data_IF_393000440551
#
_entry.id   IF_393000440551
#
_cell.length_a   1.000
_cell.length_b   1.000
_cell.length_c   1.000
_cell.angle_alpha   90.00
_cell.angle_beta   90.00
_cell.angle_gamma   90.00
#
_symmetry.space_group_name_H-M   'P 1'
#
loop_
_entity.id
_entity.type
_entity.pdbx_description
1 polymer ?
#
# COMPACT_ATOMS: atom_id res chain seq x y z
N UNK A 1 7.45 -38.48 -16.21
CA UNK A 1 6.88 -37.63 -16.55
C UNK A 1 7.59 -36.37 -16.43
N UNK A 2 8.78 -36.20 -15.23
CA UNK A 2 9.77 -35.11 -15.19
C UNK A 2 10.57 -34.84 -16.26
N UNK A 3 11.41 -36.36 -16.41
CA UNK A 3 12.55 -36.16 -17.88
C UNK A 3 12.03 -35.25 -19.21
N UNK A 4 10.71 -35.48 -19.61
CA UNK A 4 10.00 -34.79 -20.69
C UNK A 4 9.75 -33.47 -20.22
N UNK A 5 8.99 -32.92 -18.74
CA UNK A 5 9.33 -31.19 -18.88
C UNK A 5 10.57 -30.90 -18.64
N UNK A 6 12.15 -31.44 -18.31
CA UNK A 6 13.13 -30.84 -18.23
C UNK A 6 13.52 -30.67 -19.77
N UNK A 7 13.42 -31.63 -20.53
CA UNK A 7 14.09 -31.54 -21.77
C UNK A 7 13.08 -30.67 -22.59
N UNK A 8 12.16 -30.33 -22.87
CA UNK A 8 11.02 -29.26 -22.65
C UNK A 8 11.67 -27.72 -22.23
N UNK A 9 11.45 -27.94 -21.14
CA UNK A 9 12.06 -26.46 -20.41
C UNK A 9 13.53 -25.85 -20.69
N UNK A 10 14.33 -27.13 -20.45
CA UNK A 10 15.84 -26.81 -21.43
C UNK A 10 16.42 -26.31 -22.89
N UNK A 11 14.92 -26.58 -23.72
CA UNK A 11 14.84 -26.37 -25.21
C UNK A 11 14.24 -24.94 -24.95
N UNK A 12 13.60 -24.08 -23.98
CA UNK A 12 12.97 -23.09 -24.03
C UNK A 12 14.05 -21.94 -23.56
N UNK A 13 14.89 -22.59 -22.24
CA UNK A 13 15.82 -21.67 -22.11
C UNK A 13 16.45 -21.36 -23.18
N UNK A 14 16.91 -22.66 -23.58
CA UNK A 14 18.24 -22.05 -24.95
C UNK A 14 17.73 -21.61 -25.71
N UNK A 15 16.25 -21.65 -26.23
CA UNK A 15 16.18 -20.60 -27.41
C UNK A 15 16.16 -19.28 -26.65
N UNK A 16 15.61 -18.78 -25.64
CA UNK A 16 15.20 -17.56 -25.02
C UNK A 16 16.85 -16.57 -25.02
N UNK A 17 17.50 -17.65 -24.53
CA UNK A 17 19.47 -17.13 -24.48
C UNK A 17 20.04 -16.86 -25.86
N UNK A 18 19.86 -18.09 -27.21
CA UNK A 18 19.89 -17.57 -28.25
C UNK A 18 19.75 -16.30 -29.19
N UNK A 19 18.21 -16.36 -28.74
CA UNK A 19 17.38 -14.93 -29.45
C UNK A 19 17.11 -13.88 -28.18
N UNK A 20 17.81 -13.90 -27.57
CA UNK A 20 17.44 -12.89 -27.02
C UNK A 20 17.92 -11.60 -26.86
N UNK A 21 18.67 -11.32 -28.09
CA UNK A 21 17.85 -9.48 -28.91
C UNK A 21 16.92 -9.72 -29.64
N UNK A 22 16.33 -10.27 -30.46
CA UNK A 22 14.97 -9.97 -30.74
C UNK A 22 13.93 -9.95 -29.57
N UNK A 23 14.02 -11.17 -28.62
CA UNK A 23 12.96 -11.63 -28.04
C UNK A 23 13.32 -9.59 -26.81
N UNK A 24 14.36 -9.06 -26.71
CA UNK A 24 14.27 -7.50 -26.12
C UNK A 24 14.21 -6.47 -26.93
N UNK A 25 14.22 -6.50 -28.44
CA UNK A 25 13.55 -5.64 -29.11
C UNK A 25 12.28 -5.50 -29.25
N UNK A 26 11.30 -6.65 -29.11
CA UNK A 26 10.42 -7.03 -29.01
C UNK A 26 9.73 -6.59 -27.87
N UNK A 27 10.03 -6.43 -26.71
CA UNK A 27 9.55 -6.22 -25.35
C UNK A 27 10.08 -4.60 -25.61
N UNK A 28 10.75 -4.25 -26.33
CA UNK A 28 10.91 -2.56 -26.21
C UNK A 28 9.70 -1.94 -26.93
N UNK A 29 10.18 -2.35 -28.31
CA UNK A 29 9.14 -2.01 -29.08
C UNK A 29 7.87 -2.56 -29.25
N UNK A 30 7.42 -3.57 -29.04
CA UNK A 30 6.17 -4.02 -28.33
C UNK A 30 5.42 -5.01 -29.72
N UNK A 31 6.44 -4.45 -30.83
CA UNK A 31 5.76 -5.89 -31.76
C UNK A 31 7.21 -6.22 -32.19
N UNK A 32 7.29 -7.17 -32.95
CA UNK A 32 8.21 -7.82 -33.74
C UNK A 32 8.35 -7.60 -35.29
N UNK A 33 9.23 -6.62 -36.23
CA UNK A 33 9.15 -6.68 -37.29
C UNK A 33 9.51 -8.06 -38.39
N UNK A 34 8.84 -8.67 -38.77
CA UNK A 34 9.01 -10.15 -39.49
C UNK A 34 10.01 -9.76 -40.41
N UNK A 35 10.49 -8.87 -41.18
CA UNK A 35 11.13 -8.85 -41.75
C UNK A 35 12.60 -8.93 -41.68
N UNK A 36 13.01 -8.33 -40.54
CA UNK A 36 14.48 -8.71 -40.11
C UNK A 36 15.10 -10.23 -39.84
N UNK A 37 13.91 -10.80 -39.52
CA UNK A 37 14.43 -12.30 -38.86
C UNK A 37 14.31 -13.06 -40.15
N UNK A 38 14.50 -14.46 -39.80
CA UNK A 38 14.18 -15.57 -40.50
C UNK A 38 12.97 -15.99 -40.49
N UNK A 39 12.11 -16.43 -41.06
CA UNK A 39 10.83 -16.88 -40.66
C UNK A 39 10.93 -18.46 -39.71
N UNK A 40 11.61 -19.18 -40.13
CA UNK A 40 11.91 -20.31 -39.17
C UNK A 40 12.22 -20.17 -37.64
N UNK A 41 12.68 -19.17 -37.31
CA UNK A 41 13.20 -18.53 -35.82
C UNK A 41 12.03 -18.01 -35.59
N UNK A 42 10.89 -17.51 -36.25
CA UNK A 42 10.01 -17.15 -35.88
C UNK A 42 8.52 -17.73 -35.28
N UNK A 43 8.84 -19.13 -36.41
CA UNK A 43 7.64 -20.05 -36.22
C UNK A 43 8.45 -21.11 -34.86
N UNK A 44 9.39 -21.01 -34.78
CA UNK A 44 10.14 -21.40 -33.40
C UNK A 44 9.77 -21.17 -32.10
N UNK A 45 10.02 -19.70 -32.01
CA UNK A 45 9.74 -19.03 -30.84
C UNK A 45 7.59 -19.09 -30.98
N UNK A 46 7.09 -19.13 -31.52
CA UNK A 46 5.65 -18.94 -31.59
C UNK A 46 5.06 -20.70 -30.88
N UNK A 47 5.93 -22.00 -31.66
CA UNK A 47 5.84 -23.30 -31.19
C UNK A 47 6.22 -23.25 -29.45
N UNK A 48 7.32 -22.71 -29.78
CA UNK A 48 7.37 -22.55 -27.79
C UNK A 48 6.95 -21.84 -27.33
N UNK A 49 6.08 -21.12 -27.37
CA UNK A 49 4.81 -20.07 -26.40
C UNK A 49 5.68 -18.71 -26.50
N UNK A 50 6.93 -18.26 -26.84
CA UNK A 50 7.72 -16.83 -26.58
C UNK A 50 6.34 -16.26 -27.72
N UNK A 51 6.58 -15.79 -28.51
CA UNK A 51 5.81 -14.70 -29.22
C UNK A 51 4.51 -15.49 -29.58
N UNK A 52 3.36 -14.64 -30.00
CA UNK A 52 2.36 -15.04 -30.41
C UNK A 52 1.48 -13.99 -31.21
N UNK A 53 0.71 -13.90 -31.99
CA UNK A 53 0.15 -13.36 -32.64
C UNK A 53 -1.49 -12.97 -32.45
N UNK A 54 -2.00 -12.26 -31.80
CA UNK A 54 -3.41 -11.94 -31.72
C UNK A 54 -4.59 -11.99 -32.93
N UNK A 55 -4.30 -11.27 -34.00
CA UNK A 55 -5.17 -11.30 -35.03
C UNK A 55 -4.29 -11.73 -36.42
N UNK A 56 -4.54 -12.84 -37.47
CA UNK A 56 -3.97 -13.08 -38.40
C UNK A 56 -3.44 -11.53 -39.06
N UNK A 57 -4.09 -10.74 -39.23
CA UNK A 57 -3.29 -9.45 -39.25
C UNK A 57 -2.49 -8.55 -38.68
N UNK A 58 -2.09 -9.26 -37.88
CA UNK A 58 -2.32 -8.31 -36.41
C UNK A 58 -0.08 -8.56 -36.36
N UNK A 59 0.76 -7.93 -36.34
CA UNK A 59 2.18 -8.25 -35.98
C UNK A 59 2.62 -9.26 -34.85
N UNK A 60 3.45 -9.71 -34.85
CA UNK A 60 4.07 -10.85 -33.79
C UNK A 60 4.20 -9.91 -32.38
N UNK A 61 3.93 -10.79 -31.41
CA UNK A 61 4.40 -9.85 -30.06
C UNK A 61 4.78 -10.93 -28.71
N UNK A 62 4.91 -10.58 -27.58
CA UNK A 62 5.74 -11.54 -26.74
C UNK A 62 4.19 -11.85 -26.32
N UNK A 63 4.31 -13.20 -25.66
CA UNK A 63 3.70 -13.68 -24.58
C UNK A 63 3.27 -13.01 -23.52
N UNK A 64 2.60 -12.81 -22.83
CA UNK A 64 2.11 -12.36 -21.57
C UNK A 64 2.98 -12.89 -20.63
N UNK A 65 3.33 -14.03 -20.35
CA UNK A 65 4.19 -14.76 -19.51
C UNK A 65 5.68 -14.30 -19.35
N UNK A 66 6.15 -14.35 -20.85
CA UNK A 66 7.73 -14.10 -21.45
C UNK A 66 7.82 -12.53 -20.91
N UNK A 67 6.78 -11.80 -21.34
CA UNK A 67 6.77 -10.50 -20.70
C UNK A 67 7.34 -10.24 -19.62
N UNK A 68 5.76 -11.20 -18.74
CA UNK A 68 6.14 -10.60 -17.04
C UNK A 68 7.51 -10.90 -16.52
N UNK A 69 7.83 -12.16 -17.08
CA UNK A 69 9.08 -12.78 -16.43
C UNK A 69 10.38 -11.41 -17.04
N UNK A 70 10.37 -11.14 -18.01
CA UNK A 70 11.30 -10.05 -18.11
C UNK A 70 11.07 -8.82 -17.34
N UNK A 71 9.83 -8.28 -17.33
CA UNK A 71 9.49 -6.93 -16.23
C UNK A 71 9.90 -7.08 -14.82
N UNK A 72 9.75 -8.65 -14.20
CA UNK A 72 10.30 -8.91 -13.00
C UNK A 72 11.81 -8.58 -12.63
N UNK A 73 12.41 -8.99 -14.13
CA UNK A 73 13.75 -9.58 -13.72
C UNK A 73 14.47 -7.99 -14.74
N UNK A 74 14.05 -7.01 -15.29
CA UNK A 74 14.58 -6.02 -15.76
C UNK A 74 14.22 -4.33 -15.22
N UNK A 75 13.28 -4.72 -13.80
CA UNK A 75 12.99 -3.82 -13.09
C UNK A 75 11.99 -2.46 -14.12
N UNK A 76 11.66 -2.84 -15.07
CA UNK A 76 11.32 -1.77 -15.93
C UNK A 76 9.89 -1.17 -14.98
N UNK A 77 10.33 0.21 -15.00
CA UNK A 77 9.23 0.89 -14.25
C UNK A 77 7.94 1.51 -15.33
N UNK A 78 8.26 1.69 -16.49
CA UNK A 78 7.22 1.90 -18.02
C UNK A 78 6.11 0.52 -17.69
N UNK A 79 6.17 -0.32 -16.95
CA UNK A 79 4.96 -1.17 -16.39
C UNK A 79 4.10 -0.63 -15.68
N UNK A 80 2.61 -0.07 -16.36
CA UNK A 80 2.20 0.09 -15.11
C UNK A 80 1.05 -0.71 -14.22
N UNK A 81 1.16 -2.30 -15.10
CA UNK A 81 -0.13 -3.13 -13.71
C UNK A 81 0.97 -3.42 -12.79
N UNK A 82 0.08 -3.43 -11.41
CA UNK A 82 0.16 -3.76 -10.49
C UNK A 82 -0.74 -5.11 -10.79
N UNK A 83 -0.16 -6.18 -10.68
CA UNK A 83 -1.25 -7.61 -10.46
C UNK A 83 -0.55 -8.37 -9.61
N UNK A 84 -1.37 -7.88 -8.13
CA UNK A 84 -1.31 -8.78 -6.90
C UNK A 84 -2.78 -9.45 -7.15
N UNK A 85 -2.91 -10.60 -7.60
CA UNK A 85 -4.54 -11.42 -7.38
C UNK A 85 -4.15 -11.96 -5.91
N UNK A 86 -3.76 -11.10 -4.99
CA UNK A 86 -4.04 -11.68 -3.55
C UNK A 86 -4.87 -12.84 -2.88
N UNK A 87 -5.78 -12.09 -2.87
CA UNK A 87 -7.53 -13.36 -3.18
C UNK A 87 -7.14 -14.46 -3.41
N UNK A 88 -7.03 -14.96 -4.58
CA UNK A 88 -7.08 -15.99 -5.50
C UNK A 88 -6.01 -16.97 -4.76
N UNK A 89 -4.70 -15.82 -4.34
CA UNK A 89 -3.80 -16.81 -4.18
C UNK A 89 -4.13 -17.17 -2.72
N UNK A 90 -4.47 -16.58 -1.47
CA UNK A 90 -5.16 -16.85 -0.26
C UNK A 90 -6.19 -18.24 -0.84
N UNK A 91 -6.74 -17.99 -1.23
CA UNK A 91 -8.41 -19.26 -1.38
C UNK A 91 -7.10 -20.64 -2.01
N UNK A 92 -5.99 -20.24 -2.96
CA UNK A 92 -5.14 -21.70 -3.23
C UNK A 92 -4.58 -21.88 -1.88
N UNK A 93 -3.99 -21.02 -1.17
CA UNK A 93 -3.51 -21.45 0.21
C UNK A 93 -4.44 -22.14 0.91
N UNK A 94 -5.34 -21.56 1.33
CA UNK A 94 -6.61 -22.48 2.08
C UNK A 94 -6.49 -23.79 1.99
N UNK A 95 -6.74 -23.63 0.58
CA UNK A 95 -7.25 -25.36 -0.19
C UNK A 95 -5.70 -25.81 -0.04
N UNK A 96 -4.50 -25.83 -0.34
CA UNK A 96 -3.68 -26.64 -0.02
C UNK A 96 -3.04 -27.11 1.42
N UNK A 97 -3.78 -26.23 2.90
CA UNK A 97 -3.45 -26.58 3.80
C UNK A 97 -4.51 -27.44 4.46
N UNK A 98 -5.59 -27.40 3.76
CA UNK A 98 -6.44 -28.06 3.81
C UNK A 98 -6.37 -29.72 3.55
N UNK A 99 -5.70 -29.79 2.45
CA UNK A 99 -5.05 -31.09 1.60
C UNK A 99 -3.99 -31.52 2.03
N UNK A 100 -3.14 -31.01 2.83
CA UNK A 100 -1.92 -31.06 4.12
C UNK A 100 -2.04 -31.72 4.92
N UNK A 101 -3.20 -30.89 5.89
CA UNK A 101 -3.82 -31.52 6.96
C UNK A 101 -4.62 -32.64 7.13
N UNK A 102 -5.35 -33.21 5.81
CA UNK A 102 -5.57 -34.60 5.01
C UNK A 102 -5.14 -35.13 5.01
N UNK A 103 -3.62 -35.25 4.14
CA UNK A 103 -2.96 -36.20 3.83
C UNK A 103 -2.14 -36.87 5.16
N UNK A 104 -1.86 -36.03 6.28
CA UNK A 104 -1.54 -35.98 7.82
C UNK A 104 -2.32 -36.93 8.49
N UNK A 105 -3.27 -36.52 8.37
CA UNK A 105 -4.74 -37.31 8.95
C UNK A 105 -4.73 -38.92 8.27
N UNK A 106 -4.68 -39.11 6.99
CA UNK A 106 -4.72 -40.58 6.34
C UNK A 106 -3.25 -41.11 6.46
N UNK A 107 -2.20 -40.51 7.64
CA UNK A 107 -0.74 -41.17 7.38
C UNK A 107 -0.19 -41.13 6.18
N UNK A 108 -0.39 -40.71 4.55
CA UNK A 108 0.32 -40.51 3.37
C UNK A 108 1.24 -39.31 4.01
N UNK A 109 2.36 -39.48 4.50
CA UNK A 109 3.38 -38.66 4.69
C UNK A 109 3.99 -37.82 3.57
N UNK A 110 4.40 -38.90 2.61
CA UNK A 110 4.78 -38.63 0.92
C UNK A 110 3.85 -37.46 0.27
N UNK A 111 2.49 -37.82 0.24
CA UNK A 111 1.89 -36.67 -0.23
C UNK A 111 1.92 -35.41 0.62
N UNK A 112 1.87 -35.45 1.88
CA UNK A 112 2.28 -34.47 2.89
C UNK A 112 3.55 -33.38 2.71
N UNK A 113 4.20 -34.25 2.68
CA UNK A 113 5.39 -33.70 2.06
C UNK A 113 5.18 -32.76 1.23
N UNK A 114 4.92 -33.44 0.00
CA UNK A 114 4.69 -32.62 -1.30
C UNK A 114 3.75 -31.41 -1.19
N UNK A 115 2.81 -31.21 -0.64
CA UNK A 115 1.65 -30.38 -0.20
C UNK A 115 2.63 -29.36 0.92
N UNK A 116 3.13 -29.53 1.24
CA UNK A 116 4.10 -28.75 2.68
C UNK A 116 5.51 -27.79 1.53
N UNK A 117 5.65 -28.50 0.54
CA UNK A 117 6.56 -28.45 -0.18
C UNK A 117 5.95 -26.78 -0.97
N UNK A 118 4.81 -27.00 -2.02
CA UNK A 118 3.92 -26.24 -2.57
C UNK A 118 3.24 -25.20 -1.83
N UNK A 119 3.27 -25.66 -0.62
CA UNK A 119 2.04 -24.09 0.12
C UNK A 119 3.45 -23.19 0.87
N UNK A 120 4.79 -23.74 1.00
CA UNK A 120 5.99 -22.74 1.06
C UNK A 120 6.29 -22.10 -0.07
N UNK A 121 6.28 -22.62 -1.27
CA UNK A 121 6.50 -22.09 -2.71
C UNK A 121 5.30 -20.96 -2.81
N UNK A 122 3.58 -21.27 -2.80
CA UNK A 122 3.37 -20.39 -2.75
C UNK A 122 3.55 -19.46 -1.60
N UNK A 123 3.46 -19.43 -0.75
CA UNK A 123 3.91 -18.31 0.33
C UNK A 123 5.10 -17.51 0.03
N UNK A 124 6.21 -18.19 -0.27
CA UNK A 124 7.30 -17.17 -1.21
C UNK A 124 7.09 -16.36 -2.17
N UNK A 125 6.42 -17.05 -3.24
CA UNK A 125 5.95 -16.30 -4.50
C UNK A 125 4.98 -15.00 -3.77
N UNK A 126 4.20 -15.33 -2.95
CA UNK A 126 3.07 -14.35 -2.46
C UNK A 126 3.97 -13.44 -2.04
N UNK A 127 4.72 -13.47 -1.22
CA UNK A 127 5.44 -12.98 -0.64
C UNK A 127 6.88 -11.55 -1.53
N UNK A 128 6.92 -12.32 -2.47
CA UNK A 128 8.11 -11.82 -3.37
C UNK A 128 7.37 -10.84 -4.22
N UNK A 129 6.03 -11.24 -4.48
CA UNK A 129 5.04 -10.46 -5.89
C UNK A 129 4.53 -9.88 -4.88
N UNK A 130 4.43 -9.55 -3.45
CA UNK A 130 4.00 -8.31 -2.65
C UNK A 130 5.47 -7.44 -2.86
N UNK A 131 6.34 -7.18 -2.06
CA UNK A 131 7.48 -7.16 -2.23
C UNK A 131 7.97 -6.31 -3.00
N UNK A 132 7.86 -7.11 -4.82
CA UNK A 132 7.93 -6.76 -5.90
C UNK A 132 7.29 -5.72 -6.40
N UNK A 133 5.88 -5.36 -5.92
CA UNK A 133 4.97 -4.07 -5.76
C UNK A 133 4.86 -2.95 -5.08
N UNK A 134 5.16 -3.20 -4.24
CA UNK A 134 5.85 -1.97 -3.22
C UNK A 134 7.03 -1.48 -4.00
N UNK A 135 8.25 -2.45 -4.34
CA UNK A 135 9.77 -1.65 -4.99
C UNK A 135 9.10 -0.98 -6.04
N UNK A 136 8.64 -1.60 -6.73
CA UNK A 136 7.67 -0.48 -8.16
C UNK A 136 7.27 0.28 -8.18
N UNK A 137 5.82 0.57 -6.57
CA UNK A 137 5.25 1.91 -6.32
C UNK A 137 6.43 3.23 -6.05
N UNK A 138 7.43 2.63 -4.92
CA UNK A 138 8.53 3.20 -4.56
C UNK A 138 9.13 3.91 -5.85
N UNK A 139 9.96 3.27 -6.84
CA UNK A 139 10.90 3.19 -8.11
C UNK A 139 9.73 4.69 -8.93
N UNK A 140 8.44 4.49 -8.56
CA UNK A 140 7.89 5.52 -9.46
C UNK A 140 7.41 6.34 -9.18
N UNK A 141 7.69 6.40 -7.37
CA UNK A 141 7.29 8.00 -7.39
C UNK A 141 8.86 8.41 -6.64
N UNK A 142 9.80 8.00 -6.56
CA UNK A 142 11.21 8.70 -6.63
C UNK A 142 11.65 9.03 -7.29
N UNK A 143 11.03 9.14 -9.12
CA UNK A 143 11.51 9.34 -10.14
C UNK A 143 9.98 10.55 -10.59
N UNK A 144 9.34 10.16 -9.72
CA UNK A 144 8.27 11.92 -10.20
C UNK A 144 7.36 11.13 -11.15
N UNK A 145 7.49 10.05 -11.64
CA UNK A 145 6.80 9.96 -12.86
C UNK A 145 7.17 10.11 -13.66
N UNK A 146 8.70 10.16 -14.05
CA UNK A 146 9.36 10.78 -15.33
C UNK A 146 9.53 10.24 -16.30
N UNK A 147 9.07 9.33 -16.50
CA UNK A 147 8.73 8.47 -18.33
C UNK A 147 7.28 9.22 -18.51
N UNK A 148 6.51 10.44 -17.76
CA UNK A 148 5.78 11.37 -19.08
C UNK A 148 6.54 12.67 -18.93
N UNK A 149 5.42 13.02 -19.41
CA UNK A 149 6.42 14.50 -20.39
C UNK A 149 5.65 15.26 -19.73
N UNK A 150 4.08 15.26 -19.52
CA UNK A 150 3.46 16.46 -19.22
C UNK A 150 2.92 16.69 -17.66
N UNK A 151 2.97 17.63 -16.87
CA UNK A 151 2.08 17.76 -16.00
C UNK A 151 0.82 17.37 -15.78
N UNK A 152 -0.27 17.03 -16.71
CA UNK A 152 -1.47 16.63 -16.35
C UNK A 152 -1.69 14.98 -16.51
N UNK A 153 -0.21 14.66 -16.98
CA UNK A 153 -0.34 13.37 -17.31
C UNK A 153 0.09 12.09 -15.46
N UNK A 154 1.32 12.97 -15.58
CA UNK A 154 2.10 12.64 -14.29
C UNK A 154 1.18 13.10 -12.94
N UNK A 155 -0.18 13.88 -12.93
CA UNK A 155 -1.18 14.12 -12.31
C UNK A 155 -2.41 12.28 -12.53
N UNK A 156 -2.73 12.47 -13.57
CA UNK A 156 -3.15 11.02 -14.02
C UNK A 156 -2.54 9.69 -13.53
N UNK A 157 -1.02 9.75 -13.73
CA UNK A 157 -0.31 8.56 -12.71
C UNK A 157 -0.34 8.42 -11.83
N UNK A 158 -0.23 9.46 -11.28
CA UNK A 158 -0.69 9.54 -9.82
C UNK A 158 -1.73 9.11 -9.00
N UNK A 159 -2.56 9.71 -9.76
CA UNK A 159 -4.50 8.96 -9.26
C UNK A 159 -4.23 7.74 -9.25
N UNK A 160 -3.75 7.40 -10.60
CA UNK A 160 -3.71 5.52 -10.47
C UNK A 160 -2.71 4.85 -10.01
N UNK A 161 -1.74 5.46 -9.15
CA UNK A 161 -1.05 4.80 -8.42
C UNK A 161 -1.56 4.92 -7.27
N UNK A 162 -2.53 6.25 -6.57
CA UNK A 162 -3.10 5.98 -5.18
C UNK A 162 -4.62 4.62 -5.55
N UNK A 163 -4.80 4.55 -6.63
CA UNK A 163 -5.53 3.85 -6.84
C UNK A 163 -5.16 2.20 -6.28
N UNK A 164 -4.41 2.06 -7.10
CA UNK A 164 -3.78 0.73 -7.08
C UNK A 164 -3.47 0.59 -5.56
N UNK A 165 -2.13 1.48 -5.24
CA UNK A 165 -1.98 1.45 -3.68
C UNK A 165 -3.35 1.17 -2.40
N UNK A 166 -4.64 1.83 -3.05
CA UNK A 166 -5.19 1.89 -2.35
C UNK A 166 -6.06 0.18 -2.10
N UNK A 167 -6.12 -0.52 -3.94
CA UNK A 167 -6.57 -1.63 -4.10
C UNK A 167 -5.76 -2.77 -3.25
N UNK A 168 -4.35 -2.06 -3.31
CA UNK A 168 -3.43 -3.51 -2.71
C UNK A 168 -3.86 -3.38 -1.25
N UNK A 169 -3.89 -2.33 -0.64
CA UNK A 169 -4.27 -2.47 1.23
C UNK A 169 -5.25 -2.80 1.75
N UNK A 170 -6.60 -3.00 0.38
CA UNK A 170 -7.80 -3.10 0.92
C UNK A 170 -7.91 -4.97 0.52
N UNK A 171 -6.86 -5.55 -0.49
CA UNK A 171 -6.71 -6.71 -0.72
C UNK A 171 -5.69 -7.54 1.05
N UNK A 172 -5.00 -6.19 1.41
CA UNK A 172 -4.33 -7.17 2.16
C UNK A 172 -4.94 -6.66 3.88
N UNK A 173 -6.16 -5.96 4.00
CA UNK A 173 -6.95 -6.05 4.77
C UNK A 173 -8.15 -6.79 4.54
N UNK A 174 -8.43 -7.98 3.73
CA UNK A 174 -9.34 -8.25 3.59
C UNK A 174 -8.41 -9.97 4.48
N UNK A 175 -7.23 -9.91 4.73
CA UNK A 175 -6.85 -11.02 5.36
C UNK A 175 -7.16 -10.88 6.52
N UNK A 176 -8.09 -12.39 7.08
CA UNK A 176 -8.32 -12.75 8.37
C UNK A 176 -7.54 -13.87 9.14
N UNK A 177 -6.11 -13.25 9.58
CA UNK A 177 -4.84 -13.94 10.76
C UNK A 177 -5.39 -14.78 11.34
N UNK A 178 -6.85 -14.60 12.11
CA UNK A 178 -7.37 -15.75 12.37
C UNK A 178 -7.79 -16.72 12.11
N UNK A 179 -8.07 -16.68 10.80
CA UNK A 179 -8.97 -17.94 10.26
C UNK A 179 -7.41 -18.75 9.31
N UNK A 180 -6.40 -18.09 9.03
CA UNK A 180 -5.04 -18.58 8.80
C UNK A 180 -4.31 -19.66 10.19
N UNK A 181 -4.54 -19.03 11.57
CA UNK A 181 -4.46 -19.63 12.90
C UNK A 181 -5.18 -20.60 12.82
N UNK A 182 -6.36 -20.47 13.07
CA UNK A 182 -7.28 -21.72 12.99
C UNK A 182 -7.13 -23.10 11.86
N UNK A 183 -6.94 -22.58 10.15
CA UNK A 183 -6.29 -23.51 9.40
C UNK A 183 -4.74 -23.58 9.39
N UNK A 184 -3.71 -23.28 10.48
CA UNK A 184 -2.27 -23.86 10.97
C UNK A 184 -2.79 -24.91 12.14
N UNK A 185 -3.67 -24.86 13.17
CA UNK A 185 -4.61 -25.27 14.16
C UNK A 185 -3.30 -25.78 15.03
N UNK A 186 -2.75 -27.01 15.49
CA UNK A 186 -1.76 -27.45 16.57
C UNK A 186 -0.13 -27.90 15.67
N UNK A 187 -0.59 -27.64 14.30
CA UNK A 187 0.96 -28.18 13.06
C UNK A 187 2.24 -26.64 13.11
N UNK A 188 3.25 -27.13 13.70
CA UNK A 188 4.14 -26.27 14.03
C UNK A 188 4.76 -25.78 12.74
N UNK A 189 4.53 -26.52 11.70
CA UNK A 189 5.66 -26.04 10.41
C UNK A 189 3.89 -24.75 9.55
N UNK A 190 3.02 -25.07 9.50
CA UNK A 190 1.82 -24.31 9.08
C UNK A 190 2.25 -22.86 10.02
N UNK A 191 2.11 -23.40 11.50
CA UNK A 191 2.14 -21.72 11.90
C UNK A 191 3.17 -21.11 11.79
N UNK A 192 4.23 -21.70 11.28
CA UNK A 192 5.23 -20.83 11.33
C UNK A 192 5.13 -20.34 9.96
N UNK A 193 4.80 -20.68 9.14
CA UNK A 193 4.33 -20.32 7.51
C UNK A 193 3.54 -19.16 7.23
N UNK A 194 2.27 -20.06 8.10
CA UNK A 194 1.40 -18.97 7.70
C UNK A 194 1.36 -17.59 8.67
N UNK A 195 1.45 -18.01 9.63
CA UNK A 195 1.26 -16.98 11.07
C UNK A 195 2.47 -16.34 11.25
N UNK A 196 3.54 -16.63 11.47
CA UNK A 196 4.91 -16.09 11.42
C UNK A 196 5.50 -15.18 10.05
N UNK A 197 6.46 -15.93 9.39
CA UNK A 197 6.41 -15.70 7.90
C UNK A 197 5.73 -14.85 7.28
N UNK A 198 4.23 -15.31 6.73
CA UNK A 198 3.83 -14.38 5.99
C UNK A 198 3.19 -13.47 6.87
N UNK A 199 2.64 -13.38 7.87
CA UNK A 199 1.82 -12.06 8.67
C UNK A 199 3.08 -10.86 8.70
N UNK A 200 4.63 -11.15 9.14
CA UNK A 200 5.39 -10.84 9.28
C UNK A 200 6.13 -9.64 7.86
N UNK A 201 5.74 -10.21 6.78
CA UNK A 201 5.76 -10.07 4.98
C UNK A 201 4.79 -9.00 4.79
N UNK A 202 3.62 -9.75 4.88
CA UNK A 202 2.32 -8.86 5.04
C UNK A 202 2.18 -7.60 6.02
N UNK A 203 2.57 -7.12 6.90
CA UNK A 203 2.82 -6.30 7.73
C UNK A 203 3.34 -5.47 7.39
N UNK A 204 4.45 -5.73 7.38
CA UNK A 204 5.91 -4.78 6.54
C UNK A 204 5.69 -4.04 5.36
N UNK A 205 4.74 -4.97 4.19
CA UNK A 205 4.54 -4.49 3.01
C UNK A 205 3.17 -3.49 3.19
N UNK A 206 2.16 -3.39 4.32
CA UNK A 206 1.32 -2.78 4.37
C UNK A 206 1.64 -1.32 4.72
N UNK A 207 2.66 -1.65 6.12
CA UNK A 207 3.22 -0.20 6.22
C UNK A 207 4.28 0.57 5.51
N UNK A 208 4.62 -0.29 4.81
CA UNK A 208 5.53 0.50 3.58
C UNK A 208 4.07 1.24 2.44
N UNK A 209 3.63 0.31 1.73
CA UNK A 209 2.60 0.94 1.20
C UNK A 209 1.82 2.38 1.79
N UNK A 210 1.79 2.17 3.30
CA UNK A 210 0.81 3.45 4.15
C UNK A 210 1.63 4.62 3.45
N UNK A 211 3.39 4.47 3.96
CA UNK A 211 4.59 5.94 3.39
C UNK A 211 4.77 5.83 2.03
N UNK A 212 4.17 5.06 1.28
CA UNK A 212 3.48 5.45 -0.04
C UNK A 212 2.54 5.98 -0.65
N UNK A 213 1.42 5.73 0.08
CA UNK A 213 0.08 6.74 -0.14
C UNK A 213 0.57 7.95 0.59
N UNK A 214 1.08 8.24 1.38
CA UNK A 214 1.29 9.92 2.04
C UNK A 214 2.31 10.34 1.21
N UNK A 215 3.07 10.07 0.67
CA UNK A 215 4.21 10.46 -0.82
C UNK A 215 3.34 10.92 -1.85
N UNK A 216 2.42 9.87 -2.21
CA UNK A 216 1.47 10.13 -3.62
C UNK A 216 0.54 11.33 -3.72
N UNK A 217 0.40 11.67 -2.40
CA UNK A 217 -0.33 12.52 -1.95
C UNK A 217 0.31 14.01 -1.82
N UNK A 218 1.32 13.92 -1.22
CA UNK A 218 2.37 15.14 -1.46
C UNK A 218 2.38 15.71 -3.02
N UNK A 219 2.82 14.72 -3.53
CA UNK A 219 3.02 14.68 -5.13
C UNK A 219 1.87 15.24 -5.73
N UNK A 220 0.86 14.57 -5.39
CA UNK A 220 -0.30 15.33 -6.08
C UNK A 220 -0.73 16.55 -6.12
N UNK A 221 -0.34 16.87 -4.58
CA UNK A 221 -0.77 18.53 -4.05
C UNK A 221 0.44 19.13 -5.32
N UNK A 222 1.56 18.73 -4.83
CA UNK A 222 2.48 19.57 -5.75
C UNK A 222 2.82 19.97 -7.33
N UNK A 223 1.81 18.74 -8.02
CA UNK A 223 1.75 18.76 -9.21
C UNK A 223 0.63 19.76 -9.70
N UNK A 224 -0.66 19.55 -8.64
CA UNK A 224 -1.65 20.60 -8.65
C UNK A 224 -1.44 22.80 -8.73
N UNK A 225 -0.31 22.36 -7.83
CA UNK A 225 0.25 23.86 -7.71
C UNK A 225 1.20 23.91 -9.15
N UNK A 226 1.46 23.15 -9.87
CA UNK A 226 2.02 23.49 -10.61
C UNK A 226 1.42 23.86 -12.18
N UNK A 227 0.15 22.87 -11.97
CA UNK A 227 -0.69 22.65 -13.56
C UNK A 227 -1.51 24.38 -12.91
N UNK A 228 -1.82 25.18 -11.80
CA UNK A 228 -2.28 26.26 -11.50
C UNK A 228 -1.35 27.41 -11.60
N UNK A 229 0.20 27.28 -11.35
CA UNK A 229 0.80 28.43 -11.77
C UNK A 229 0.86 28.52 -12.92
N UNK A 230 1.57 26.92 -13.84
CA UNK A 230 1.20 27.12 -15.63
C UNK A 230 0.04 27.59 -16.09
N UNK A 231 -0.85 27.31 -15.56
CA UNK A 231 -2.21 27.99 -16.23
C UNK A 231 -2.30 29.59 -16.12
N UNK A 232 -2.15 30.29 -14.66
CA UNK A 232 -1.42 31.45 -14.35
C UNK A 232 -0.88 32.12 -15.73
N UNK A 233 0.29 31.74 -15.69
CA UNK A 233 1.58 32.03 -16.95
C UNK A 233 0.86 31.89 -18.59
N UNK A 234 0.24 30.84 -18.75
CA UNK A 234 -0.66 30.59 -20.09
C UNK A 234 -1.74 32.35 -20.17
N UNK A 235 -2.35 32.10 -19.40
CA UNK A 235 -3.49 33.47 -19.22
C UNK A 235 -2.93 34.64 -19.49
N UNK A 236 -1.92 34.77 -18.65
CA UNK A 236 -1.04 36.13 -18.41
C UNK A 236 -0.42 36.61 -19.89
N UNK A 237 -0.04 35.41 -20.30
CA UNK A 237 0.57 35.38 -21.76
C UNK A 237 -0.49 35.32 -22.60
N UNK A 238 -1.12 34.95 -22.89
CA UNK A 238 -3.00 35.10 -23.88
C UNK A 238 -3.14 36.62 -23.78
N UNK A 239 -3.53 36.99 -22.51
CA UNK A 239 -3.83 38.48 -22.35
C UNK A 239 -2.29 39.51 -22.69
N UNK A 240 -1.54 39.49 -22.74
CA UNK A 240 -0.50 40.29 -23.39
C UNK A 240 -0.57 40.30 -24.51
N UNK A 241 -0.88 38.50 -25.67
CA UNK A 241 -1.34 38.67 -27.32
C UNK A 241 -2.13 39.34 -27.09
N UNK A 242 -3.10 39.21 -27.01
CA UNK A 242 -4.28 40.22 -26.91
C UNK A 242 -4.74 41.74 -27.02
N UNK A 243 -3.57 42.19 -25.95
CA UNK A 243 -3.39 43.49 -25.59
C UNK A 243 -1.77 44.03 -25.72
N UNK A 244 -1.07 44.10 -26.26
CA UNK A 244 0.46 44.32 -26.17
C UNK A 244 0.71 45.75 -25.45
N UNK A 245 -0.32 46.54 -25.75
CA UNK A 245 -0.45 48.05 -24.98
C UNK A 245 -0.64 47.66 -23.86
N UNK A 246 -1.10 47.06 -23.15
CA UNK A 246 -1.22 46.91 -21.56
C UNK A 246 -0.72 47.31 -20.49
N UNK A 247 -0.87 48.19 -20.47
CA UNK A 247 0.29 48.41 -19.17
C UNK A 247 -0.56 48.40 -17.52
N UNK A 248 -0.17 47.46 -16.66
CA UNK A 248 -0.74 47.41 -15.38
C UNK A 248 -0.94 48.40 -14.24
N UNK A 249 -2.42 49.30 -14.20
CA UNK A 249 -2.49 49.84 -13.63
C UNK A 249 -2.16 50.48 -11.89
N UNK A 250 -2.10 51.36 -11.46
CA UNK A 250 -1.53 51.84 -10.26
C UNK A 250 -2.69 51.35 -9.32
N UNK A 251 -2.98 49.95 -8.82
CA UNK A 251 -3.82 49.25 -7.79
C UNK A 251 -4.22 49.48 -6.43
N UNK A 252 -2.59 49.95 -5.91
CA UNK A 252 -2.85 50.87 -4.70
C UNK A 252 -3.62 52.17 -4.51
N UNK A 253 -4.04 52.95 -5.83
CA UNK A 253 -4.79 54.02 -5.54
C UNK A 253 -6.50 53.63 -5.79
N UNK A 254 -6.45 52.03 -5.94
CA UNK A 254 -8.33 51.76 -5.61
C UNK A 254 -8.55 51.86 -4.50
N UNK A 255 -10.07 52.31 -4.38
CA UNK A 255 -10.36 52.71 -3.19
C UNK A 255 -10.65 51.41 -2.27
N UNK A 256 -11.07 50.08 -2.84
CA UNK A 256 -10.80 48.68 -2.07
C UNK A 256 -9.07 48.40 -3.13
N UNK A 257 -8.08 48.56 -2.42
CA UNK A 257 -6.97 47.95 -2.71
C UNK A 257 -7.12 46.17 -2.74
N UNK A 258 -6.52 45.49 -3.56
CA UNK A 258 -7.10 43.49 -3.31
C UNK A 258 -5.98 43.71 -2.56
N UNK A 259 -6.19 42.55 -1.49
CA UNK A 259 -5.24 42.04 -0.47
C UNK A 259 -3.86 41.58 -1.01
N UNK A 260 -4.05 41.13 -2.19
CA UNK A 260 -2.35 40.86 -2.15
C UNK A 260 -1.68 42.31 -2.37
N UNK A 261 -2.03 43.38 -2.39
CA UNK A 261 -1.50 44.23 -2.88
C UNK A 261 -1.44 45.12 -1.68
N UNK A 262 -2.06 44.86 -0.31
CA UNK A 262 -2.55 45.71 1.20
C UNK A 262 -1.63 45.28 1.83
N UNK A 263 -0.28 45.29 1.27
CA UNK A 263 1.07 44.62 2.24
C UNK A 263 1.28 45.53 3.85
N UNK A 264 -0.02 46.69 4.05
CA UNK A 264 0.48 47.79 4.74
C UNK A 264 -0.36 46.98 6.78
N UNK A 265 0.81 46.89 7.57
CA UNK A 265 0.43 46.21 8.63
C UNK A 265 -0.98 47.20 9.38
N UNK A 266 -1.86 46.82 9.63
CA UNK A 266 -3.10 47.48 10.60
C UNK A 266 -2.83 48.37 11.20
N UNK A 267 -3.26 49.51 10.69
CA UNK A 267 -2.95 51.17 11.66
C UNK A 267 -4.09 51.01 12.86
N UNK A 268 -4.79 50.55 12.38
CA UNK A 268 -6.11 50.75 13.78
C UNK A 268 -6.10 49.40 14.72
N UNK A 269 -6.00 49.65 16.34
CA UNK A 269 -5.60 48.13 16.76
C UNK A 269 -7.12 47.63 16.59
N UNK A 270 -7.27 46.23 16.29
CA UNK A 270 -8.59 45.48 16.44
C UNK A 270 -9.29 45.70 17.26
N UNK A 271 -10.38 46.42 16.82
CA UNK A 271 -11.65 47.06 17.50
C UNK A 271 -11.76 45.52 19.02
N UNK A 272 -11.99 45.64 19.64
CA UNK A 272 -11.92 44.44 20.96
C UNK A 272 -13.20 45.56 21.71
N UNK A 273 -14.30 44.59 21.40
CA UNK A 273 -15.64 44.61 22.48
C UNK A 273 -15.08 44.92 23.46
N UNK A 274 -15.96 46.04 24.42
CA UNK A 274 -15.76 46.13 25.74
C UNK A 274 -16.98 45.28 26.56
N UNK A 275 -16.98 44.84 27.10
CA UNK A 275 -17.36 42.99 27.45
C UNK A 275 -17.99 43.81 29.09
N UNK A 276 -17.81 45.14 29.59
CA UNK A 276 -17.95 45.79 30.61
C UNK A 276 -18.66 46.85 30.37
N UNK A 277 -19.59 47.04 29.22
CA UNK A 277 -20.14 47.75 29.04
C UNK A 277 -22.09 47.48 29.09
N UNK A 278 -22.60 47.73 30.26
CA UNK A 278 -23.86 47.16 30.45
C UNK A 278 -24.83 47.59 29.18
N UNK A 279 -24.51 48.56 28.52
CA UNK A 279 -25.72 49.35 27.60
C UNK A 279 -25.36 47.58 25.93
N UNK A 280 -24.09 46.89 26.16
CA UNK A 280 -23.55 46.42 24.98
C UNK A 280 -24.27 44.89 25.45
N UNK A 281 -25.09 44.64 26.72
CA UNK A 281 -25.22 43.49 27.23
C UNK A 281 -26.49 42.71 26.82
N UNK A 282 -27.00 43.03 26.08
CA UNK A 282 -28.54 42.65 25.23
C UNK A 282 -27.80 42.40 24.34
N UNK A 283 -26.85 42.50 23.29
CA UNK A 283 -26.18 42.39 22.27
C UNK A 283 -25.26 41.15 22.09
N UNK A 284 -24.83 41.31 23.25
CA UNK A 284 -23.89 40.13 23.65
C UNK A 284 -25.13 38.80 23.76
N UNK A 285 -25.85 38.82 24.74
CA UNK A 285 -26.42 37.54 24.92
C UNK A 285 -26.78 37.14 23.74
N UNK A 286 -27.49 37.88 22.82
CA UNK A 286 -28.11 37.68 21.39
C UNK A 286 -26.42 36.89 20.74
N UNK A 287 -25.95 37.83 20.61
CA UNK A 287 -24.56 37.02 20.11
C UNK A 287 -24.17 35.61 20.20
N UNK A 288 -24.43 35.54 21.89
CA UNK A 288 -23.72 34.08 22.52
C UNK A 288 -24.89 32.96 22.01
N UNK A 289 -26.25 33.52 22.10
CA UNK A 289 -27.05 32.29 22.03
C UNK A 289 -27.35 32.60 20.56
N UNK A 290 -26.97 33.21 19.55
CA UNK A 290 -26.99 32.61 17.98
C UNK A 290 -25.77 31.73 17.87
N UNK A 291 -24.14 31.45 18.68
CA UNK A 291 -23.19 30.83 18.35
C UNK A 291 -23.50 29.23 18.93
N UNK A 292 -24.10 29.25 19.96
CA UNK A 292 -25.29 27.71 20.20
C UNK A 292 -25.74 27.12 19.08
N UNK A 293 -26.54 27.80 18.42
CA UNK A 293 -27.03 27.07 16.96
C UNK A 293 -26.16 26.98 16.01
N UNK A 294 -24.46 27.24 16.13
CA UNK A 294 -23.68 27.02 15.05
C UNK A 294 -22.87 25.88 15.70
N UNK A 295 -22.44 25.44 16.51
CA UNK A 295 -21.97 24.06 17.65
C UNK A 295 -22.97 22.82 17.27
N UNK A 296 -24.18 23.41 17.04
CA UNK A 296 -24.83 22.00 16.23
C UNK A 296 -24.95 21.90 15.04
N UNK A 297 -24.29 22.29 13.95
CA UNK A 297 -24.42 22.76 12.69
C UNK A 297 -22.56 22.38 12.14
N UNK A 298 -21.95 22.29 12.77
CA UNK A 298 -20.69 22.32 12.34
C UNK A 298 -20.54 20.56 11.90
N UNK A 299 -21.65 19.80 11.59
CA UNK A 299 -21.26 18.84 11.17
C UNK A 299 -21.95 18.88 9.33
N UNK A 300 -22.04 19.78 8.80
CA UNK A 300 -23.20 20.17 7.59
C UNK A 300 -22.96 21.44 6.70
N UNK A 301 -21.84 21.94 7.05
CA UNK A 301 -21.00 23.18 6.27
C UNK A 301 -19.99 23.53 5.54
N UNK A 302 -19.40 22.11 4.96
CA UNK A 302 -18.22 22.25 4.12
C UNK A 302 -18.82 21.51 2.74
N UNK A 303 -19.37 22.74 1.58
CA UNK A 303 -19.56 22.64 0.08
C UNK A 303 -20.77 23.44 -0.28
N UNK A 304 -20.10 25.03 0.20
CA UNK A 304 -21.08 26.08 -0.83
C UNK A 304 -19.72 27.28 -1.80
N UNK A 305 -19.00 26.42 -2.43
CA UNK A 305 -18.15 27.32 -3.44
C UNK A 305 -18.69 26.33 -4.48
N UNK A 306 -19.53 26.63 -5.17
CA UNK A 306 -19.78 25.61 -6.91
C UNK A 306 -18.79 25.91 -7.69
N UNK A 307 -17.70 25.51 -8.01
CA UNK A 307 -16.87 25.43 -9.46
C UNK A 307 -17.92 24.17 -10.00
N UNK A 308 -17.84 24.60 -11.20
CA UNK A 308 -19.30 23.92 -11.92
C UNK A 308 -18.65 21.96 -12.05
N UNK A 309 -19.58 20.85 -12.02
CA UNK A 309 -19.15 19.63 -12.40
C UNK A 309 -18.37 19.09 -13.00
N UNK A 310 -17.29 18.25 -13.02
CA UNK A 310 -16.50 17.40 -13.76
C UNK A 310 -16.97 16.38 -12.68
N UNK A 311 -17.73 15.66 -12.97
CA UNK A 311 -17.83 14.21 -11.80
C UNK A 311 -17.26 13.02 -11.80
N UNK A 312 -16.46 13.15 -10.77
CA UNK A 312 -14.93 12.39 -10.03
C UNK A 312 -15.28 11.62 -8.88
N UNK A 313 -16.15 11.05 -9.21
CA UNK A 313 -16.53 9.75 -7.80
C UNK A 313 -15.91 10.02 -6.31
N UNK A 314 -16.08 10.72 -5.54
CA UNK A 314 -16.05 10.85 -4.10
C UNK A 314 -15.18 9.65 -4.08
N UNK A 315 -13.51 9.54 -4.25
CA UNK A 315 -12.74 8.92 -3.08
C UNK A 315 -13.56 8.72 -2.04
N UNK A 316 -14.18 7.89 -1.12
CA UNK A 316 -14.41 7.70 -0.14
C UNK A 316 -13.20 7.40 1.11
N UNK A 317 -12.40 8.03 1.27
CA UNK A 317 -11.69 8.19 2.72
C UNK A 317 -12.03 7.42 3.47
N UNK A 318 -11.89 5.38 3.23
CA UNK A 318 -12.92 4.81 4.19
C UNK A 318 -11.37 4.82 5.46
N UNK A 319 -12.38 5.40 6.85
CA UNK A 319 -11.72 5.81 7.96
C UNK A 319 -11.70 4.68 8.27
N UNK A 320 -10.65 3.64 7.96
CA UNK A 320 -10.04 2.56 8.48
C UNK A 320 -10.10 2.14 10.10
N UNK A 321 -11.65 1.18 10.11
CA UNK A 321 -11.43 0.64 11.34
C UNK A 321 -10.42 -0.49 11.63
N UNK A 322 -9.52 0.12 12.74
CA UNK A 322 -8.58 -0.81 12.97
C UNK A 322 -9.24 -2.21 13.58
N UNK A 323 -8.80 -3.38 13.05
CA UNK A 323 -8.72 -4.48 13.58
C UNK A 323 -8.49 -4.32 15.47
N UNK A 324 -10.03 -4.38 16.00
CA UNK A 324 -9.98 -4.74 17.60
C UNK A 324 -8.72 -5.29 18.06
N UNK A 325 -8.23 -6.39 18.21
CA UNK A 325 -6.94 -6.87 18.29
C UNK A 325 -5.53 -6.21 18.34
N UNK A 326 -5.55 -5.98 16.82
CA UNK A 326 -4.77 -4.82 16.64
C UNK A 326 -4.46 -3.68 17.56
N UNK A 327 -5.30 -3.07 17.69
CA UNK A 327 -5.69 -1.52 18.58
C UNK A 327 -5.56 -2.17 19.69
N UNK A 328 -5.94 -3.37 20.48
CA UNK A 328 -5.70 -3.98 22.08
C UNK A 328 -4.34 -4.00 22.12
N UNK A 329 -3.08 -4.40 20.87
CA UNK A 329 -1.83 -4.54 21.25
C UNK A 329 -1.24 -3.28 20.84
N UNK A 330 -1.69 -2.48 20.67
CA UNK A 330 -1.10 -1.05 19.96
C UNK A 330 -1.63 -0.35 21.80
N UNK A 331 -3.15 -0.46 22.13
CA UNK A 331 -2.92 -0.05 23.39
C UNK A 331 -2.18 -0.29 25.07
N UNK A 332 -1.74 -1.77 24.92
CA UNK A 332 -0.79 -2.25 25.04
C UNK A 332 0.42 -1.39 25.52
N UNK A 333 0.94 -1.19 24.12
CA UNK A 333 2.33 -0.69 24.24
C UNK A 333 2.49 0.45 24.41
N UNK A 334 1.66 1.06 24.60
CA UNK A 334 1.30 2.66 24.99
C UNK A 334 1.06 2.55 26.38
N UNK A 335 0.40 1.66 27.39
CA UNK A 335 0.29 1.44 28.88
C UNK A 335 1.96 0.83 29.24
N UNK A 336 2.34 0.11 28.45
CA UNK A 336 4.05 0.23 29.11
C UNK A 336 4.59 1.55 28.88
N UNK A 337 4.36 1.98 27.70
CA UNK A 337 5.03 3.65 27.53
C UNK A 337 4.58 4.40 28.73
N UNK A 338 3.53 4.62 29.02
CA UNK A 338 2.94 5.85 29.64
C UNK A 338 3.28 5.52 31.32
N UNK A 339 3.07 3.89 31.61
CA UNK A 339 3.28 3.75 32.79
C UNK A 339 4.93 3.30 33.22
N UNK A 340 5.68 3.32 32.21
CA UNK A 340 7.33 2.99 32.48
C UNK A 340 7.66 1.91 33.38
N UNK A 341 6.46 1.02 33.29
CA UNK A 341 7.02 -0.53 34.18
C UNK A 341 7.03 -1.47 32.82
N UNK A 342 7.74 -2.37 33.36
CA UNK A 342 7.56 -4.02 32.39
C UNK A 342 6.03 -4.30 32.51
N UNK A 343 5.19 -4.70 31.90
CA UNK A 343 4.14 -5.39 32.09
C UNK A 343 3.78 -6.94 31.45
N UNK A 344 3.36 -7.72 32.02
CA UNK A 344 2.82 -9.11 31.44
C UNK A 344 1.84 -9.15 30.74
N UNK A 345 1.88 -9.46 29.17
CA UNK A 345 0.68 -9.39 28.39
C UNK A 345 -0.43 -10.59 28.98
N UNK A 346 -0.73 -11.31 29.63
CA UNK A 346 -1.89 -12.04 30.27
C UNK A 346 -2.27 -11.09 31.58
N UNK A 347 -1.32 -10.47 32.37
CA UNK A 347 -1.98 -9.18 33.18
C UNK A 347 -2.82 -8.17 32.48
N UNK A 348 -2.32 -7.58 31.46
CA UNK A 348 -2.70 -6.48 30.92
C UNK A 348 -4.34 -7.02 30.59
N UNK A 349 -4.29 -8.31 29.40
CA UNK A 349 -5.61 -9.25 29.11
C UNK A 349 -6.69 -9.20 30.37
N UNK A 350 -5.78 -9.41 31.52
CA UNK A 350 -7.08 -9.57 32.37
C UNK A 350 -7.87 -8.24 32.91
N UNK A 351 -7.14 -6.90 33.12
CA UNK A 351 -7.36 -5.99 33.81
C UNK A 351 -8.29 -5.65 32.35
N UNK A 352 -7.71 -5.56 31.53
CA UNK A 352 -9.15 -4.67 30.72
C UNK A 352 -9.81 -5.97 30.21
N UNK A 353 -10.00 -6.66 30.63
CA UNK A 353 -11.49 -8.29 30.35
C UNK A 353 -10.88 -8.25 28.98
N UNK A 354 -10.28 -8.44 28.03
CA UNK A 354 -9.94 -8.61 26.43
C UNK A 354 -10.41 -10.22 26.34
N UNK A 355 -11.63 -10.16 25.35
CA UNK A 355 -12.19 -11.22 25.06
C UNK A 355 -11.70 -11.86 24.21
N UNK A 356 -10.32 -12.03 23.64
CA UNK A 356 -9.99 -12.49 22.73
C UNK A 356 -9.21 -13.32 23.18
N UNK A 357 -8.64 -14.94 22.60
CA UNK A 357 -8.18 -16.12 22.76
C UNK A 357 -7.43 -15.76 23.39
N UNK A 358 -6.43 -16.10 24.44
CA UNK A 358 -5.29 -15.82 25.56
C UNK A 358 -4.23 -16.27 24.33
N UNK A 359 -4.02 -17.49 23.69
CA UNK A 359 -2.97 -18.04 22.96
C UNK A 359 -2.61 -16.92 21.32
N UNK A 360 -3.95 -16.63 20.63
CA UNK A 360 -3.97 -15.61 19.79
C UNK A 360 -3.55 -14.52 20.58
N UNK A 361 -3.77 -14.06 21.76
CA UNK A 361 -3.46 -12.42 22.26
C UNK A 361 -1.94 -12.61 22.54
N UNK A 362 -1.52 -13.90 23.08
CA UNK A 362 0.28 -13.64 22.94
C UNK A 362 0.90 -14.06 21.76
N UNK A 363 0.24 -14.56 21.07
CA UNK A 363 1.21 -14.47 19.51
C UNK A 363 0.99 -12.65 18.33
N UNK A 364 0.30 -12.39 19.40
CA UNK A 364 -0.24 -10.73 18.07
C UNK A 364 0.77 -10.04 19.26
N UNK A 365 0.72 -10.25 20.48
CA UNK A 365 1.89 -9.27 21.16
C UNK A 365 3.35 -9.33 20.67
N UNK A 366 3.67 -11.22 20.46
CA UNK A 366 4.72 -11.48 19.84
C UNK A 366 4.61 -10.79 18.15
N UNK A 367 3.73 -10.80 17.54
CA UNK A 367 3.79 -10.15 16.07
C UNK A 367 4.09 -8.68 16.37
N UNK A 368 3.34 -8.18 17.18
CA UNK A 368 3.52 -6.33 16.78
C UNK A 368 4.40 -6.11 17.17
N UNK A 369 5.15 -6.94 18.44
CA UNK A 369 6.66 -6.37 18.72
C UNK A 369 7.50 -6.67 17.80
N UNK A 370 7.39 -7.64 16.47
CA UNK A 370 8.92 -8.20 15.43
C UNK A 370 8.33 -7.19 14.93
N UNK A 371 7.00 -6.84 14.06
CA UNK A 371 6.83 -5.63 13.34
C UNK A 371 6.95 -4.62 13.19
N UNK A 372 7.06 -4.12 14.97
CA UNK A 372 8.26 -2.56 15.24
C UNK A 372 9.34 -2.39 14.12
N UNK A 373 9.30 -1.33 13.94
CA UNK A 373 10.69 -1.10 13.64
C UNK A 373 12.02 -1.46 13.75
N UNK A 374 13.37 -0.95 13.33
CA UNK A 374 14.61 -1.78 14.31
C UNK A 374 15.03 -0.53 15.09
N UNK A 375 14.51 0.54 14.87
CA UNK A 375 15.13 1.99 15.37
C UNK A 375 14.31 1.90 17.02
N UNK A 376 12.88 1.26 16.98
CA UNK A 376 11.85 1.18 18.26
C UNK A 376 11.83 0.09 18.57
N UNK A 377 12.44 -1.01 18.03
CA UNK A 377 12.75 -2.58 18.80
C UNK A 377 14.05 -1.86 19.87
N UNK A 378 14.77 -1.09 19.68
CA UNK A 378 15.80 -0.45 20.63
C UNK A 378 15.12 -0.20 22.02
N UNK A 379 13.96 0.76 21.96
CA UNK A 379 13.54 1.30 23.35
C UNK A 379 12.57 -0.22 24.10
N UNK A 380 12.18 -1.13 23.59
CA UNK A 380 11.86 -1.87 24.23
C UNK A 380 12.55 -3.34 24.27
N UNK A 381 12.07 -4.36 25.54
CA UNK A 381 12.56 -5.23 25.60
C UNK A 381 11.19 -6.51 26.03
N UNK A 382 11.19 -7.45 25.35
CA UNK A 382 10.20 -9.09 25.09
C UNK A 382 10.72 -9.93 25.87
N UNK A 383 10.53 -10.25 26.98
CA UNK A 383 11.10 -11.99 28.37
C UNK A 383 10.25 -12.86 28.16
N UNK A 384 9.97 -13.55 27.05
CA UNK A 384 9.32 -14.81 27.27
C UNK A 384 9.28 -15.40 28.86
N UNK A 385 8.24 -15.93 29.31
CA UNK A 385 8.13 -16.56 30.53
C UNK A 385 7.49 -18.23 30.09
N UNK A 386 8.18 -18.99 30.09
CA UNK A 386 8.23 -20.64 30.00
C UNK A 386 8.86 -21.38 30.65
N UNK A 387 8.50 -22.87 30.29
CA UNK A 387 9.48 -23.95 30.70
C UNK A 387 9.86 -24.58 29.78
N UNK A 388 11.08 -25.45 29.74
CA UNK A 388 11.79 -26.35 28.80
C UNK A 388 10.62 -27.73 28.81
N UNK A 389 10.66 -28.52 27.61
CA UNK A 389 9.96 -29.74 28.03
C UNK A 389 10.70 -30.40 28.20
N UNK A 390 10.28 -31.10 29.30
CA UNK A 390 10.72 -32.44 30.56
C UNK A 390 11.42 -33.94 29.73
N UNK A 391 11.05 -34.05 28.20
CA UNK A 391 11.11 -34.99 27.43
C UNK A 391 12.18 -34.57 26.22
N UNK A 392 11.91 -33.66 25.81
CA UNK A 392 12.69 -33.43 24.80
C UNK A 392 13.57 -31.86 24.76
N UNK A 393 15.01 -31.98 24.94
CA UNK A 393 16.11 -30.99 25.47
C UNK A 393 15.87 -30.26 23.65
N UNK A 394 15.37 -29.40 23.92
CA UNK A 394 15.29 -28.13 22.70
C UNK A 394 14.11 -27.66 22.65
N UNK A 395 13.00 -27.66 23.03
CA UNK A 395 11.61 -27.11 23.17
C UNK A 395 11.33 -26.14 24.51
N UNK A 396 11.25 -24.93 24.17
CA UNK A 396 10.59 -24.03 25.39
C UNK A 396 9.44 -23.73 25.30
N UNK A 397 8.46 -23.82 26.00
CA UNK A 397 6.91 -23.56 26.07
C UNK A 397 6.87 -22.14 26.86
N UNK A 398 6.42 -21.24 25.96
CA UNK A 398 5.88 -20.04 26.28
C UNK A 398 4.64 -20.09 26.61
N UNK A 399 4.64 -19.59 27.84
CA UNK A 399 3.37 -19.20 28.95
C UNK A 399 2.67 -17.81 28.89
N UNK A 400 3.99 -17.24 28.95
CA UNK A 400 3.41 -15.60 28.58
C UNK A 400 4.61 -14.80 28.46
N UNK A 401 4.68 -13.33 28.11
CA UNK A 401 5.20 -12.44 27.94
C UNK A 401 5.05 -11.36 28.35
N UNK A 402 6.58 -10.75 28.98
CA UNK A 402 6.29 -9.99 29.53
C UNK A 402 6.95 -8.74 28.35
N UNK A 403 6.77 -7.27 28.77
CA UNK A 403 7.04 -6.33 27.45
C UNK A 403 7.54 -5.09 28.54
N UNK A 404 8.35 -4.50 28.34
CA UNK A 404 9.04 -3.23 29.13
C UNK A 404 10.07 -2.57 28.56
N UNK A 405 10.01 -1.24 28.61
CA UNK A 405 11.22 -0.22 28.42
C UNK A 405 12.38 -0.61 28.52
N UNK A 406 13.91 -0.32 27.99
CA UNK A 406 14.88 -0.38 27.93
C UNK A 406 15.65 0.70 28.37
#
# INVERSE_FOLDING_TARGET
>A
MSQVLIQAGTKLLNALGRHSELIMQAYINGTVNEQDYSPKILEQLVQLGVLWRPDPQSELRLKSAVRTLLEGSLQDERNRTINANIGASLASLKTLAEHYKESLHYNKYNEAAAYMSDLTEHVYQLSESLSNSVRVMFSRINNEFGYVSSVDAKIRENELAQGQVTDLLSQLECFRFDELSEIAGSNRELRHLLVVSLQQRFSKAAQELSVVQARLLDLLGRFREFRGRTRLLKGYLLHMEQQPDFVPGNYANLTHVPVLFNQTASIIKPASVDVNSVEHEEDYHSMVASLSHIHKRQGQQEAENKQQDIDVTEQSTVALEKDPLQAAVEEYFCDVIDSGQPKTALTYYQEKALSFDKEVWIYQVIGGYQALADQEKQFFALDPHGENDKTYTGNFYINDITLGLR
#
